data_IF_349292684682
#
_entry.id   IF_349292684682
#
_cell.length_a   1.000
_cell.length_b   1.000
_cell.length_c   1.000
_cell.angle_alpha   90.00
_cell.angle_beta   90.00
_cell.angle_gamma   90.00
#
_symmetry.space_group_name_H-M   'P 1'
#
loop_
_entity.id
_entity.type
_entity.pdbx_description
1 polymer ?
#
# COMPACT_ATOMS: atom_id res chain seq x y z
N UNK A 1 -4.52 14.61 9.26
CA UNK A 1 -3.06 14.18 9.04
C UNK A 1 -2.17 14.92 8.21
N UNK A 2 -1.59 16.29 8.88
CA UNK A 2 -0.25 16.82 7.57
C UNK A 2 0.42 15.99 6.89
N UNK A 3 0.69 14.70 6.86
CA UNK A 3 1.84 14.44 5.92
C UNK A 3 0.49 13.84 4.71
N UNK A 4 -0.35 14.12 4.89
CA UNK A 4 -1.93 13.71 4.00
C UNK A 4 -1.53 14.77 3.41
N UNK A 5 -1.78 16.20 3.63
CA UNK A 5 -1.96 16.97 3.15
C UNK A 5 -0.91 17.27 2.38
N UNK A 6 0.26 16.98 2.89
CA UNK A 6 1.64 17.26 1.92
C UNK A 6 1.77 16.50 0.34
N UNK A 7 1.16 15.19 1.21
CA UNK A 7 1.30 14.41 -0.33
C UNK A 7 0.04 14.49 -1.51
N UNK A 8 -0.79 15.16 -1.13
CA UNK A 8 -1.64 15.75 -1.95
C UNK A 8 -1.29 17.19 -2.59
N UNK A 9 -0.49 17.49 -1.87
CA UNK A 9 0.15 18.82 -2.57
C UNK A 9 0.93 18.73 -3.56
N UNK A 10 1.85 17.56 -3.58
CA UNK A 10 2.91 16.54 -4.34
C UNK A 10 2.06 16.59 -5.65
N UNK A 11 0.96 15.55 -5.39
CA UNK A 11 0.28 14.84 -6.31
C UNK A 11 0.21 16.26 -7.42
N UNK A 12 -0.99 17.31 -7.11
CA UNK A 12 -1.57 18.37 -7.14
C UNK A 12 -0.08 18.96 -8.35
N UNK A 13 0.93 19.25 -7.74
CA UNK A 13 2.35 19.95 -8.48
C UNK A 13 2.71 19.02 -9.48
N UNK A 14 2.42 18.09 -9.40
CA UNK A 14 3.44 16.96 -10.47
C UNK A 14 2.05 16.92 -11.47
N UNK A 15 0.91 16.88 -11.47
CA UNK A 15 0.18 16.79 -12.32
C UNK A 15 -0.42 18.26 -13.38
N UNK A 16 0.06 19.44 -12.24
CA UNK A 16 0.10 21.11 -13.32
C UNK A 16 1.26 20.67 -13.59
N UNK A 17 2.50 21.10 -13.60
CA UNK A 17 3.79 20.28 -14.18
C UNK A 17 3.55 19.67 -15.31
N UNK A 18 3.23 18.48 -15.97
CA UNK A 18 2.58 17.91 -16.76
C UNK A 18 1.95 18.28 -17.71
N UNK A 19 1.23 18.98 -17.28
CA UNK A 19 -0.34 19.78 -18.14
C UNK A 19 -0.94 19.17 -18.27
N UNK A 20 -1.45 17.87 -17.77
CA UNK A 20 -2.11 16.85 -18.15
C UNK A 20 -3.89 17.67 -18.62
N UNK A 21 -3.97 17.62 -19.85
CA UNK A 21 -5.00 17.47 -20.45
C UNK A 21 -6.22 16.56 -20.36
N UNK A 22 -5.65 15.49 -20.64
CA UNK A 22 -6.44 14.15 -20.46
C UNK A 22 -7.08 13.74 -19.20
N UNK A 23 -6.87 14.71 -18.28
CA UNK A 23 -7.58 13.63 -17.20
C UNK A 23 -6.65 12.99 -16.48
N UNK A 24 -6.09 12.31 -17.03
CA UNK A 24 -5.04 11.16 -16.23
C UNK A 24 -4.15 11.77 -15.59
N UNK A 25 -4.05 10.72 -14.02
CA UNK A 25 -3.28 11.46 -13.29
C UNK A 25 -1.66 10.77 -13.29
N UNK A 26 -0.99 11.30 -12.66
CA UNK A 26 0.53 11.15 -13.11
C UNK A 26 0.86 10.66 -12.47
N UNK A 27 0.88 11.13 -11.23
CA UNK A 27 1.06 10.05 -9.79
C UNK A 27 0.03 10.19 -8.91
N UNK A 28 -0.09 9.15 -8.40
CA UNK A 28 -1.47 9.03 -6.89
C UNK A 28 -0.66 8.31 -5.93
N UNK A 29 -0.30 9.24 -4.97
CA UNK A 29 0.25 8.48 -3.35
C UNK A 29 -0.65 8.25 -2.67
N UNK A 30 -0.56 7.28 -2.42
CA UNK A 30 -1.12 6.02 -1.25
C UNK A 30 -0.33 6.15 0.26
N UNK A 31 -0.86 6.07 1.45
CA UNK A 31 -0.54 6.26 2.85
C UNK A 31 -0.40 4.48 3.07
N UNK A 32 0.90 3.92 2.98
CA UNK A 32 0.34 2.35 3.34
C UNK A 32 0.85 2.00 4.87
N UNK A 33 1.68 2.84 5.43
CA UNK A 33 2.10 2.02 6.58
C UNK A 33 2.28 3.88 7.68
N UNK A 34 2.54 3.89 8.65
CA UNK A 34 2.24 4.82 9.28
C UNK A 34 3.25 4.51 10.63
N UNK A 35 3.77 5.53 11.34
CA UNK A 35 5.14 4.89 12.41
C UNK A 35 3.42 5.61 13.74
N UNK A 36 2.84 5.89 13.13
CA UNK A 36 1.85 6.17 14.43
C UNK A 36 1.20 4.81 14.77
N UNK A 37 0.41 4.25 13.99
CA UNK A 37 -0.27 3.19 13.53
C UNK A 37 -1.35 3.18 12.84
N UNK A 38 -2.51 3.45 13.38
CA UNK A 38 -3.61 3.38 12.63
C UNK A 38 -4.51 4.48 12.68
N UNK A 39 -5.33 5.04 11.57
CA UNK A 39 -5.29 6.43 11.05
C UNK A 39 -6.75 5.52 10.17
N UNK A 40 -7.93 6.39 10.50
CA UNK A 40 -9.19 6.54 10.20
C UNK A 40 -9.76 7.65 10.17
N UNK A 41 -10.17 8.55 8.35
CA UNK A 41 -10.65 9.40 8.77
C UNK A 41 -11.48 9.65 7.31
N UNK A 42 -12.56 10.26 7.10
CA UNK A 42 -12.87 10.37 5.75
C UNK A 42 -12.02 10.16 4.81
N UNK A 43 -11.66 9.61 3.95
CA UNK A 43 -11.11 9.65 2.57
C UNK A 43 -9.64 8.83 3.26
N UNK A 44 -9.48 8.83 4.27
CA UNK A 44 -7.82 7.97 4.15
C UNK A 44 -8.02 7.08 5.64
N UNK A 45 -7.29 5.84 5.20
CA UNK A 45 -7.52 4.60 6.07
C UNK A 45 -5.92 4.26 6.15
N UNK A 46 -5.22 4.21 7.32
CA UNK A 46 -4.03 3.56 7.66
C UNK A 46 -3.97 2.68 8.50
N UNK A 47 -3.59 1.51 8.08
CA UNK A 47 -2.63 1.24 6.65
C UNK A 47 -3.92 0.99 5.65
N UNK A 48 -3.54 1.06 4.38
CA UNK A 48 -3.98 0.66 3.18
C UNK A 48 -4.79 -0.32 3.32
N UNK A 49 -6.23 -0.61 2.95
CA UNK A 49 -6.86 -1.96 3.60
C UNK A 49 -6.91 -2.92 2.71
N UNK A 50 -6.57 -2.60 1.25
CA UNK A 50 -5.96 -3.99 0.35
C UNK A 50 -4.04 -4.04 0.21
N UNK A 51 -3.45 -3.45 1.07
CA UNK A 51 -1.86 -3.36 0.76
C UNK A 51 -1.47 -4.96 1.11
N UNK A 52 -2.31 -5.58 1.81
CA UNK A 52 -1.68 -7.01 1.99
C UNK A 52 -1.91 -8.13 1.14
N UNK A 53 -2.97 -7.69 0.27
CA UNK A 53 -3.43 -8.17 -1.19
C UNK A 53 -2.48 -8.00 -2.64
N UNK A 54 -1.53 -6.92 -2.06
CA UNK A 54 -1.03 -6.22 -3.36
C UNK A 54 0.44 -6.84 -3.42
N UNK A 55 0.79 -7.46 -4.51
CA UNK A 55 2.73 -8.39 -4.27
C UNK A 55 2.86 -6.93 -4.87
N UNK A 56 2.41 -6.31 -5.85
CA UNK A 56 3.24 -4.86 -6.25
C UNK A 56 3.48 -3.99 -5.15
N UNK A 57 2.82 -4.30 -3.86
CA UNK A 57 3.02 -3.13 -2.97
C UNK A 57 3.58 -3.62 -1.76
N UNK A 58 3.91 -5.01 -1.56
CA UNK A 58 4.61 -5.76 -0.68
C UNK A 58 5.99 -6.11 -1.13
N UNK A 59 6.06 -6.53 -2.03
CA UNK A 59 7.63 -6.71 -2.62
C UNK A 59 8.23 -5.72 -2.65
N UNK A 60 8.49 -4.19 -3.30
CA UNK A 60 9.25 -3.36 -2.72
C UNK A 60 9.21 -2.62 -0.99
N UNK A 61 8.20 -2.92 -0.49
CA UNK A 61 7.63 -2.60 0.11
C UNK A 61 8.87 -3.17 1.33
N UNK A 62 8.78 -4.48 1.49
CA UNK A 62 9.28 -5.49 2.06
C UNK A 62 11.35 -5.35 2.16
N UNK A 63 11.44 -4.88 0.68
CA UNK A 63 12.80 -4.37 0.40
C UNK A 63 13.08 -3.60 0.87
N UNK A 64 12.48 -2.30 1.50
CA UNK A 64 13.18 -1.44 1.74
C UNK A 64 13.50 -1.05 3.53
N UNK A 65 11.69 -2.25 4.07
CA UNK A 65 11.33 -1.77 5.17
C UNK A 65 10.99 -3.55 5.68
N UNK A 66 11.63 -4.40 5.74
CA UNK A 66 11.31 -6.00 5.68
C UNK A 66 10.77 -6.01 7.21
N UNK A 67 11.06 -5.06 8.37
CA UNK A 67 10.93 -5.46 9.34
C UNK A 67 9.97 -4.21 10.28
N UNK A 68 9.07 -3.48 9.48
CA UNK A 68 8.31 -2.80 9.54
C UNK A 68 7.29 -3.97 9.88
N UNK A 69 6.47 -3.44 10.99
CA UNK A 69 5.21 -3.90 11.06
C UNK A 69 3.69 -3.56 10.61
N UNK A 70 2.91 -4.33 10.28
CA UNK A 70 1.54 -3.82 10.16
C UNK A 70 0.97 -4.37 11.63
N UNK A 71 -0.20 -2.46 11.97
CA UNK A 71 -0.28 -2.97 13.22
C UNK A 71 -1.27 -3.43 13.73
N UNK A 72 -2.09 -3.65 12.00
CA UNK A 72 -3.51 -4.31 12.68
C UNK A 72 -3.19 -6.07 12.68
N UNK A 73 -1.94 -6.70 12.05
CA UNK A 73 -2.17 -7.92 12.27
C UNK A 73 -0.94 -8.12 12.95
N UNK A 74 0.08 -7.26 13.12
CA UNK A 74 1.50 -7.75 14.36
C UNK A 74 2.47 -8.30 13.24
N UNK A 75 2.16 -8.37 11.89
CA UNK A 75 3.22 -8.88 11.16
C UNK A 75 4.03 -7.88 10.21
N UNK A 76 5.40 -8.32 10.18
CA UNK A 76 6.16 -7.40 9.53
C UNK A 76 6.14 -8.01 8.01
N UNK A 77 6.73 -6.45 7.35
CA UNK A 77 6.33 -6.65 6.13
C UNK A 77 6.98 -7.78 5.30
N UNK A 78 7.94 -8.12 5.82
CA UNK A 78 8.62 -9.58 5.37
C UNK A 78 8.04 -10.87 5.23
N UNK A 79 7.82 -10.90 6.54
CA UNK A 79 6.04 -11.89 6.65
C UNK A 79 4.96 -11.68 5.45
N UNK A 80 4.83 -10.93 5.38
CA UNK A 80 3.42 -10.16 4.70
C UNK A 80 3.50 -10.77 3.56
N UNK A 81 4.73 -10.37 3.07
CA UNK A 81 5.45 -10.43 1.18
C UNK A 81 5.46 -12.19 1.11
N UNK A 82 6.20 -12.88 2.01
CA UNK A 82 6.66 -14.50 1.86
C UNK A 82 4.93 -15.03 2.00
N UNK A 83 4.02 -14.56 2.81
CA UNK A 83 2.88 -15.39 2.63
C UNK A 83 2.39 -15.37 1.51
N UNK A 84 2.25 -14.12 1.19
CA UNK A 84 1.50 -13.87 -0.46
C UNK A 84 2.29 -14.93 -1.41
N UNK A 85 3.49 -14.53 -1.53
CA UNK A 85 4.27 -15.51 -2.11
C UNK A 85 4.02 -16.53 -2.22
N UNK A 86 3.40 -17.13 -1.13
CA UNK A 86 3.56 -18.63 -1.37
C UNK A 86 2.58 -19.53 -2.21
N UNK A 87 2.71 -20.25 -2.47
CA UNK A 87 1.50 -21.27 -3.53
C UNK A 87 0.46 -21.60 -2.61
N UNK A 88 -0.57 -21.44 -2.88
CA UNK A 88 -1.94 -21.25 -1.83
C UNK A 88 -2.53 -23.18 -2.30
N UNK A 89 -2.26 -23.32 -0.82
CA UNK A 89 -3.07 -25.29 -1.21
C UNK A 89 -4.43 -25.04 -1.44
N UNK A 90 -4.79 -24.00 -0.98
CA UNK A 90 -6.51 -23.99 -1.09
C UNK A 90 -6.65 -24.62 -2.68
N UNK A 91 -5.88 -22.79 -3.56
CA UNK A 91 -5.92 -22.88 -5.27
C UNK A 91 -5.81 -24.71 -5.63
N UNK A 92 -4.85 -25.08 -5.08
CA UNK A 92 -4.62 -26.36 -5.64
C UNK A 92 -6.05 -27.22 -5.62
N UNK A 93 -6.43 -27.55 -4.29
CA UNK A 93 -7.27 -27.99 -4.19
C UNK A 93 -8.78 -27.92 -4.73
N UNK A 94 -8.67 -26.42 -5.04
CA UNK A 94 -10.03 -25.90 -5.62
C UNK A 94 -9.83 -26.62 -7.51
N UNK A 95 -8.82 -26.24 -7.79
CA UNK A 95 -8.58 -26.74 -9.17
C UNK A 95 -8.34 -28.66 -9.23
N UNK A 96 -8.47 -29.09 -8.43
CA UNK A 96 -8.43 -30.29 -8.38
C UNK A 96 -9.92 -31.30 -8.29
N UNK A 97 -10.34 -30.47 -7.62
CA UNK A 97 -11.75 -30.48 -7.34
C UNK A 97 -12.44 -30.26 -8.99
#
# INVERSE_FOLDING_TARGET
>A
MCIRDRLKRIERAFGRRRGQRWGARVIDIDIILWSGGCWASTGLVVPHPRFRERDFVLTPASAIAPDWRDPVSGRSLRQLAARLAKPRKVDRRARAA
#
